data_IF_567688677352
#
_entry.id   IF_567688677352
#
_cell.length_a   1.000
_cell.length_b   1.000
_cell.length_c   1.000
_cell.angle_alpha   90.00
_cell.angle_beta   90.00
_cell.angle_gamma   90.00
#
_symmetry.space_group_name_H-M   'P 1'
#
loop_
_entity.id
_entity.type
_entity.pdbx_description
1 polymer ?
#
# COMPACT_ATOMS: atom_id res chain seq x y z
N UNK A 1 6.32 7.26 -13.58
CA UNK A 1 5.86 8.03 -13.62
C UNK A 1 4.11 7.76 -12.86
N UNK A 2 3.42 7.44 -13.02
CA UNK A 2 1.91 7.51 -12.31
C UNK A 2 2.53 7.00 -10.60
N UNK A 3 3.21 6.20 -9.91
CA UNK A 3 2.89 6.08 -8.89
C UNK A 3 4.08 7.08 -8.30
N UNK A 4 5.11 7.47 -9.03
CA UNK A 4 5.87 8.98 -7.89
C UNK A 4 4.90 9.98 -7.95
N UNK A 5 4.08 10.34 -9.24
CA UNK A 5 3.17 11.72 -9.48
C UNK A 5 1.93 11.39 -7.97
N UNK A 6 1.29 10.26 -7.80
CA UNK A 6 0.75 10.27 -6.62
C UNK A 6 1.34 9.95 -5.15
N UNK A 7 2.46 9.33 -5.07
CA UNK A 7 3.33 9.77 -3.48
C UNK A 7 4.13 11.00 -3.57
N UNK A 8 4.48 11.91 -4.68
CA UNK A 8 4.36 13.30 -4.32
C UNK A 8 3.10 14.31 -4.10
N UNK A 9 2.39 14.17 -4.83
CA UNK A 9 1.17 14.50 -4.69
C UNK A 9 0.66 14.66 -3.82
N UNK A 10 0.52 13.31 -3.12
CA UNK A 10 0.21 12.78 -1.73
C UNK A 10 1.08 13.15 -0.65
N UNK A 11 2.12 13.67 -0.54
CA UNK A 11 3.32 13.54 0.28
C UNK A 11 2.81 15.36 0.43
N UNK A 12 2.63 16.26 -0.86
CA UNK A 12 2.52 17.55 -0.72
C UNK A 12 1.10 17.94 0.05
N UNK A 13 -0.15 16.87 -0.57
CA UNK A 13 -1.88 17.27 0.20
C UNK A 13 -1.54 17.31 2.04
N UNK A 14 -0.48 16.40 2.08
CA UNK A 14 -0.04 15.65 4.06
C UNK A 14 0.88 16.72 4.69
N UNK A 15 1.69 17.40 3.41
CA UNK A 15 2.08 18.41 4.02
C UNK A 15 1.21 19.62 4.47
N UNK A 16 0.95 19.83 3.54
CA UNK A 16 -0.40 21.46 3.31
C UNK A 16 -1.28 21.16 4.99
N UNK A 17 -1.32 19.43 5.38
CA UNK A 17 -2.05 20.07 6.61
C UNK A 17 -1.69 20.24 7.91
N UNK A 18 -0.33 20.48 8.06
CA UNK A 18 0.87 21.22 8.83
C UNK A 18 0.95 22.75 8.40
N UNK A 19 0.08 23.50 7.47
CA UNK A 19 0.29 24.64 7.44
C UNK A 19 -0.76 25.23 8.85
N UNK A 20 -0.01 26.77 8.97
CA UNK A 20 -0.38 27.20 10.29
C UNK A 20 -2.06 27.52 10.16
N UNK A 21 -2.77 27.75 9.24
CA UNK A 21 -4.44 27.83 9.07
C UNK A 21 -5.08 26.83 9.06
N UNK A 22 -4.12 25.54 8.72
CA UNK A 22 -4.88 24.33 8.39
C UNK A 22 -4.20 23.19 9.29
N UNK A 23 -3.74 23.76 10.11
CA UNK A 23 -3.19 23.11 11.52
C UNK A 23 -4.45 22.01 12.02
N UNK A 24 -4.19 20.69 12.98
CA UNK A 24 -5.32 20.12 13.16
C UNK A 24 -6.02 20.43 13.52
N UNK A 25 -6.97 20.28 13.62
CA UNK A 25 -8.30 20.71 13.77
C UNK A 25 -9.91 20.81 13.50
N UNK A 26 -11.04 21.21 13.95
CA UNK A 26 -11.96 20.76 13.32
C UNK A 26 -12.50 21.93 11.72
N UNK A 27 -11.06 22.38 11.42
CA UNK A 27 -11.58 23.05 10.09
C UNK A 27 -11.70 22.54 8.87
N UNK A 28 -13.00 22.88 8.25
CA UNK A 28 -13.35 22.21 6.85
C UNK A 28 -12.30 22.09 6.27
N UNK A 29 -10.94 23.05 5.76
CA UNK A 29 -9.95 22.69 4.75
C UNK A 29 -9.30 21.84 5.36
N UNK A 30 -8.91 21.40 6.61
CA UNK A 30 -8.11 19.85 6.82
C UNK A 30 -8.93 19.08 6.43
N UNK A 31 -10.33 18.96 6.86
CA UNK A 31 -10.92 17.65 6.93
C UNK A 31 -10.94 17.18 5.20
N UNK A 32 -11.21 18.24 4.03
CA UNK A 32 -11.18 18.00 2.86
C UNK A 32 -9.75 17.49 2.18
N UNK A 33 -8.30 18.50 2.99
CA UNK A 33 -6.82 17.83 2.38
C UNK A 33 -6.88 16.63 2.58
N UNK A 34 -7.36 16.14 3.80
CA UNK A 34 -7.27 14.91 4.95
C UNK A 34 -8.19 13.70 3.68
N UNK A 35 -9.12 14.40 3.38
CA UNK A 35 -10.04 13.14 2.24
C UNK A 35 -9.45 13.02 1.09
N UNK A 36 -8.95 13.96 0.74
CA UNK A 36 -8.44 14.50 -0.69
C UNK A 36 -7.24 13.42 -0.98
N UNK A 37 -6.40 13.50 -0.01
CA UNK A 37 -5.09 12.73 0.31
C UNK A 37 -5.69 11.07 0.66
N UNK A 38 -6.42 10.98 1.32
CA UNK A 38 -7.09 9.37 1.71
C UNK A 38 -7.51 8.89 -0.08
N UNK A 39 -8.16 9.84 -0.64
CA UNK A 39 -8.79 9.32 -2.17
C UNK A 39 -7.55 8.85 -2.89
N UNK A 40 -6.90 10.27 -2.66
CA UNK A 40 -5.46 9.53 -3.68
C UNK A 40 -4.92 8.26 -2.93
N UNK A 41 -4.72 8.07 -1.94
CA UNK A 41 -4.12 6.95 -1.08
C UNK A 41 -4.45 5.81 -1.74
N UNK A 42 -5.60 5.50 -2.07
CA UNK A 42 -6.71 4.42 -2.25
C UNK A 42 -6.63 4.53 -3.66
N UNK A 43 -6.44 5.62 -4.36
CA UNK A 43 -6.59 5.51 -6.08
C UNK A 43 -5.23 4.88 -6.54
N UNK A 44 -4.54 5.04 -5.53
CA UNK A 44 -2.86 5.22 -5.98
C UNK A 44 -2.42 3.57 -5.59
N UNK A 45 -3.22 3.04 -4.48
CA UNK A 45 -3.06 1.50 -4.52
C UNK A 45 -3.62 0.78 -5.57
N UNK A 46 -5.03 1.13 -5.19
CA UNK A 46 -5.88 0.40 -6.29
C UNK A 46 -5.00 0.09 -7.45
N UNK A 47 -4.67 1.61 -8.23
CA UNK A 47 -3.75 1.15 -9.56
C UNK A 47 -2.44 0.82 -9.80
N UNK A 48 -1.87 0.22 -8.79
CA UNK A 48 -0.36 0.00 -8.38
C UNK A 48 -1.31 -1.66 -8.45
N UNK A 49 -1.87 -2.07 -7.52
CA UNK A 49 -2.60 -3.32 -7.42
C UNK A 49 -2.74 -4.06 -8.57
N UNK A 50 -3.68 -3.29 -9.29
CA UNK A 50 -4.09 -3.34 -10.69
C UNK A 50 -2.78 -3.52 -11.87
N UNK A 51 -1.89 -2.53 -11.64
CA UNK A 51 -0.84 -2.60 -12.49
C UNK A 51 0.00 -4.03 -12.17
N UNK A 52 0.05 -4.41 -10.78
CA UNK A 52 0.85 -5.59 -10.46
C UNK A 52 0.30 -6.95 -10.67
N UNK A 53 -1.13 -6.95 -10.51
CA UNK A 53 -1.58 -8.06 -11.62
C UNK A 53 -1.64 -8.60 -13.06
N UNK A 54 -1.90 -7.34 -13.14
CA UNK A 54 -1.41 -7.33 -15.08
C UNK A 54 -0.15 -7.69 -15.47
N UNK A 55 0.95 -7.60 -14.68
CA UNK A 55 2.37 -8.08 -14.66
C UNK A 55 2.45 -9.69 -14.76
N UNK A 56 1.53 -9.72 -13.35
CA UNK A 56 1.36 -11.64 -13.18
C UNK A 56 0.59 -12.25 -14.24
N UNK A 57 -0.53 -11.49 -14.91
CA UNK A 57 -1.24 -12.43 -15.77
C UNK A 57 -0.70 -12.59 -17.03
N UNK A 58 0.02 -11.14 -17.59
CA UNK A 58 0.78 -11.39 -18.61
C UNK A 58 2.07 -12.38 -19.15
N UNK A 59 3.00 -12.48 -17.47
CA UNK A 59 3.62 -13.54 -17.26
C UNK A 59 3.58 -14.86 -17.28
N UNK A 60 1.99 -15.19 -16.73
CA UNK A 60 1.17 -16.38 -16.92
C UNK A 60 1.01 -17.06 -18.53
N UNK A 61 0.20 -15.81 -18.95
CA UNK A 61 -0.01 -15.82 -20.66
C UNK A 61 1.35 -16.32 -21.27
N UNK A 62 2.44 -15.61 -20.91
CA UNK A 62 3.73 -16.15 -22.12
C UNK A 62 4.26 -17.41 -21.80
N UNK A 63 3.89 -17.77 -20.49
CA UNK A 63 3.63 -19.45 -20.30
C UNK A 63 3.01 -20.44 -20.66
N UNK A 64 1.88 -20.17 -21.33
CA UNK A 64 0.46 -21.50 -21.57
C UNK A 64 0.44 -21.53 -22.66
N UNK A 65 0.37 -22.36 -23.09
CA UNK A 65 -0.21 -23.10 -24.47
C UNK A 65 -1.54 -22.53 -25.03
N UNK A 66 -1.08 -22.06 -26.24
CA UNK A 66 -2.40 -20.77 -26.76
C UNK A 66 -4.27 -21.53 -26.49
N UNK A 67 -4.11 -23.15 -26.37
CA UNK A 67 -5.25 -23.91 -26.38
C UNK A 67 -6.00 -23.47 -24.97
N UNK A 68 -5.40 -22.60 -23.59
CA UNK A 68 -5.96 -22.56 -22.20
C UNK A 68 -6.16 -20.74 -22.23
N UNK A 69 -5.87 -20.66 -23.58
CA UNK A 69 -6.14 -19.23 -23.64
C UNK A 69 -7.58 -18.60 -23.69
N UNK A 70 -8.33 -19.64 -24.71
CA UNK A 70 -9.97 -19.40 -25.24
C UNK A 70 -10.72 -19.91 -23.88
N UNK A 71 -10.22 -20.56 -23.25
CA UNK A 71 -11.19 -21.11 -22.04
C UNK A 71 -11.48 -20.12 -21.44
N UNK A 72 -9.64 -19.78 -20.94
CA UNK A 72 -10.16 -18.46 -19.94
C UNK A 72 -10.65 -17.17 -20.13
N UNK A 73 -10.80 -16.88 -21.33
CA UNK A 73 -11.27 -15.30 -22.04
C UNK A 73 -12.83 -15.19 -21.42
N UNK A 74 -13.63 -16.27 -21.72
CA UNK A 74 -15.03 -17.01 -21.03
C UNK A 74 -15.29 -16.96 -20.04
N UNK A 75 -14.29 -16.83 -19.41
CA UNK A 75 -14.03 -17.34 -17.72
C UNK A 75 -13.89 -15.21 -17.14
N UNK A 76 -14.89 -14.22 -17.92
CA UNK A 76 -14.02 -13.11 -18.06
C UNK A 76 -14.93 -12.27 -16.69
N UNK A 77 -13.49 -12.52 -15.47
CA UNK A 77 -13.85 -11.48 -14.22
C UNK A 77 -13.57 -10.26 -14.99
N UNK A 78 -14.55 -9.55 -15.40
CA UNK A 78 -14.47 -7.96 -16.34
C UNK A 78 -13.54 -7.16 -15.56
N UNK A 79 -12.49 -6.68 -16.22
CA UNK A 79 -11.43 -5.50 -15.41
C UNK A 79 -12.16 -4.66 -14.80
N UNK A 80 -13.18 -4.40 -15.11
CA UNK A 80 -13.93 -3.50 -13.95
C UNK A 80 -14.29 -4.03 -12.55
N UNK A 81 -14.57 -5.38 -12.56
CA UNK A 81 -14.63 -5.98 -11.14
C UNK A 81 -13.48 -5.86 -10.04
N UNK A 82 -12.33 -6.73 -10.86
CA UNK A 82 -10.67 -6.38 -9.83
C UNK A 82 -10.61 -4.93 -9.69
N UNK A 83 -10.18 -3.69 -10.65
CA UNK A 83 -10.70 -2.47 -10.51
C UNK A 83 -11.45 -1.73 -9.14
N UNK A 84 -13.13 -2.27 -9.15
CA UNK A 84 -13.57 -1.61 -8.26
C UNK A 84 -13.21 -2.41 -6.76
N UNK A 85 -13.03 -3.47 -6.81
CA UNK A 85 -12.80 -4.55 -6.00
C UNK A 85 -10.90 -4.28 -4.93
N UNK A 86 -10.43 -3.96 -5.75
CA UNK A 86 -8.78 -3.33 -5.52
C UNK A 86 -8.95 -2.11 -4.70
N UNK A 87 -10.06 -1.06 -5.36
CA UNK A 87 -10.33 0.38 -4.57
C UNK A 87 -10.42 0.28 -3.13
N UNK A 88 -12.08 -0.85 -3.31
CA UNK A 88 -12.61 -1.20 -1.99
C UNK A 88 -11.40 -1.75 -0.99
N UNK A 89 -10.69 -2.67 -1.29
CA UNK A 89 -9.36 -3.15 -0.86
C UNK A 89 -8.44 -2.33 -0.35
N UNK A 90 -8.25 -1.64 -1.30
CA UNK A 90 -7.37 -0.11 -0.49
C UNK A 90 -8.11 0.35 0.30
N UNK A 91 -8.92 0.76 0.22
CA UNK A 91 -9.98 1.93 0.90
C UNK A 91 -10.06 1.54 2.28
N UNK A 92 -10.51 0.37 2.59
CA UNK A 92 -10.55 -0.63 3.81
C UNK A 92 -9.00 -0.65 4.07
N UNK A 93 -8.11 -0.81 3.58
CA UNK A 93 -6.33 -0.73 4.12
C UNK A 93 -6.44 0.68 4.76
N UNK A 94 -6.69 1.94 4.05
CA UNK A 94 -6.30 3.13 4.35
C UNK A 94 -7.05 2.99 5.53
N UNK A 95 -8.39 3.14 6.03
CA UNK A 95 -9.42 3.34 6.97
C UNK A 95 -9.16 2.35 8.34
N UNK A 96 -8.60 1.11 7.82
CA UNK A 96 -7.52 0.53 9.70
C UNK A 96 -6.95 1.06 9.78
N UNK A 97 -5.60 1.66 8.87
CA UNK A 97 -4.53 2.36 9.30
C UNK A 97 -4.70 3.66 9.51
N UNK A 98 -5.45 4.44 8.95
CA UNK A 98 -5.93 5.46 9.81
C UNK A 98 -6.54 5.47 11.11
N UNK A 99 -7.61 4.49 11.27
CA UNK A 99 -8.16 4.56 12.77
C UNK A 99 -7.90 3.84 13.68
N UNK A 100 -6.49 3.12 13.18
CA UNK A 100 -5.13 2.63 13.95
C UNK A 100 -4.59 3.47 14.55
N UNK A 101 -3.85 4.63 13.62
CA UNK A 101 -3.32 5.98 14.28
C UNK A 101 -4.01 6.78 15.19
N UNK A 102 -5.19 7.13 15.30
CA UNK A 102 -6.34 8.00 16.27
C UNK A 102 -6.90 7.07 16.99
N UNK A 103 -6.67 5.65 17.08
CA UNK A 103 -7.08 5.07 18.52
C UNK A 103 -5.97 4.55 19.32
N UNK A 104 -5.01 3.98 18.70
CA UNK A 104 -3.28 4.24 19.88
C UNK A 104 -2.92 3.91 18.46
N UNK A 105 -1.67 5.12 18.42
CA UNK A 105 -0.47 5.10 17.64
C UNK A 105 0.27 3.53 17.36
N UNK A 106 0.80 3.17 18.27
CA UNK A 106 0.93 1.80 18.16
C UNK A 106 0.74 0.79 17.17
N UNK A 107 -0.69 1.13 17.43
CA UNK A 107 -0.87 -0.33 16.52
C UNK A 107 -1.07 -0.25 14.96
N UNK A 108 -0.21 0.81 14.49
CA UNK A 108 0.02 1.66 13.17
C UNK A 108 1.53 0.84 12.87
N UNK A 109 2.31 0.02 13.86
CA UNK A 109 3.21 -0.99 13.54
C UNK A 109 3.12 -2.70 12.99
N UNK A 110 1.53 -2.53 13.96
CA UNK A 110 0.91 -4.47 13.35
C UNK A 110 -0.08 -3.68 12.21
N UNK A 111 -0.74 -3.23 11.68
CA UNK A 111 -1.70 -2.54 10.69
C UNK A 111 -1.14 -2.38 9.66
N UNK A 112 0.29 -1.86 9.49
CA UNK A 112 0.72 -1.62 8.03
C UNK A 112 1.45 -2.79 7.95
N UNK A 113 2.16 -3.13 8.52
CA UNK A 113 2.70 -5.03 8.13
C UNK A 113 1.47 -5.91 7.35
N UNK A 114 0.61 -5.89 8.36
CA UNK A 114 -0.65 -6.98 8.20
C UNK A 114 -1.31 -6.20 6.38
N UNK A 115 -1.41 -5.10 6.21
CA UNK A 115 -2.03 -4.72 5.35
C UNK A 115 -1.19 -4.66 3.89
N UNK A 116 0.34 -4.62 4.12
CA UNK A 116 1.22 -5.16 2.71
C UNK A 116 1.00 -6.72 2.57
N UNK A 117 0.96 -7.23 4.03
CA UNK A 117 0.95 -8.89 4.00
C UNK A 117 -0.59 -9.26 2.54
N UNK A 118 -1.76 -8.31 2.92
CA UNK A 118 -3.14 -8.48 2.71
C UNK A 118 -2.57 -7.80 1.03
N UNK A 119 -2.28 -6.86 1.09
CA UNK A 119 -1.93 -6.44 -0.34
C UNK A 119 -1.52 -7.27 -1.39
N UNK A 120 0.02 -7.93 -1.14
CA UNK A 120 0.70 -8.69 -1.65
C UNK A 120 0.00 -9.81 -2.30
N UNK A 121 -0.83 -10.71 -1.21
CA UNK A 121 -1.96 -11.65 -1.28
C UNK A 121 -2.99 -11.48 -2.00
N UNK A 122 -3.66 -10.51 -1.83
CA UNK A 122 -4.90 -10.01 -3.21
C UNK A 122 -4.14 -9.77 -4.56
N UNK A 123 -3.01 -9.26 -4.82
CA UNK A 123 -2.96 -9.21 -6.29
C UNK A 123 -2.31 -10.68 -6.79
N UNK A 124 -1.88 -11.25 -5.90
CA UNK A 124 -1.23 -13.04 -6.61
C UNK A 124 -2.56 -13.85 -6.52
N UNK A 125 -3.25 -13.48 -5.88
CA UNK A 125 -4.84 -14.54 -5.34
C UNK A 125 -5.92 -13.85 -5.43
N UNK A 126 -5.82 -12.78 -5.65
CA UNK A 126 -7.52 -12.02 -5.60
C UNK A 126 -7.92 -12.51 -4.50
N UNK A 127 -7.33 -12.59 -3.38
CA UNK A 127 -7.90 -12.97 -1.81
C UNK A 127 -6.98 -13.01 -0.94
N UNK A 128 -6.91 -12.17 0.49
CA UNK A 128 -6.27 -11.82 1.71
C UNK A 128 -6.15 -12.88 2.34
N UNK A 129 -7.01 -14.23 2.44
CA UNK A 129 -6.58 -15.14 3.16
C UNK A 129 -5.01 -16.59 2.61
N UNK A 130 -5.83 -15.93 1.02
CA UNK A 130 -4.47 -17.40 0.48
C UNK A 130 -2.93 -17.10 0.33
N UNK A 131 -3.02 -15.63 0.61
CA UNK A 131 -1.32 -15.08 0.16
C UNK A 131 -0.85 -15.99 1.74
N UNK A 132 -1.40 -15.88 3.01
CA UNK A 132 -0.97 -16.20 4.10
C UNK A 132 -0.05 -17.96 3.65
N UNK A 133 -0.39 -18.74 3.07
CA UNK A 133 0.12 -19.71 2.36
C UNK A 133 1.63 -19.35 2.21
N UNK A 134 2.18 -18.27 2.36
CA UNK A 134 3.50 -18.25 1.82
C UNK A 134 4.26 -18.01 3.50
N UNK A 135 3.55 -18.01 4.59
CA UNK A 135 4.22 -18.49 5.52
C UNK A 135 4.55 -20.08 5.87
N UNK A 136 3.39 -20.34 5.12
CA UNK A 136 3.94 -22.40 5.48
C UNK A 136 5.30 -22.86 3.99
N UNK A 137 4.89 -21.82 2.80
CA UNK A 137 5.78 -21.83 1.83
C UNK A 137 7.23 -21.68 2.14
N UNK A 138 7.75 -20.27 2.87
CA UNK A 138 8.60 -20.04 3.19
C UNK A 138 8.46 -19.33 4.14
N UNK A 139 8.46 -20.20 5.42
CA UNK A 139 8.20 -19.23 7.22
C UNK A 139 9.12 -18.38 7.00
N UNK A 140 10.43 -18.70 6.81
CA UNK A 140 11.51 -17.73 7.53
C UNK A 140 11.58 -16.45 6.83
N UNK A 141 11.41 -16.63 5.04
CA UNK A 141 11.77 -15.43 4.29
C UNK A 141 10.45 -14.76 5.02
N UNK A 142 9.47 -15.42 4.84
CA UNK A 142 8.33 -14.03 4.94
C UNK A 142 7.92 -13.88 6.36
N UNK A 143 8.79 -14.43 7.57
CA UNK A 143 8.91 -14.41 9.40
C UNK A 143 9.50 -12.53 8.92
N UNK A 144 11.17 -12.74 8.56
CA UNK A 144 11.85 -11.74 8.51
C UNK A 144 11.72 -10.57 7.46
N UNK A 145 10.68 -11.09 6.53
CA UNK A 145 10.29 -9.77 5.50
C UNK A 145 9.23 -9.08 6.37
N UNK A 146 8.75 -9.68 7.47
CA UNK A 146 7.49 -9.39 8.31
C UNK A 146 8.32 -8.35 9.42
N UNK A 147 9.35 -9.12 10.18
CA UNK A 147 9.99 -8.30 11.14
C UNK A 147 10.92 -7.06 10.49
N UNK A 148 11.26 -7.30 9.17
CA UNK A 148 12.18 -5.91 8.60
C UNK A 148 10.73 -5.26 8.18
N UNK A 149 9.93 -5.27 7.77
CA UNK A 149 8.64 -4.24 7.28
C UNK A 149 8.46 -3.41 9.29
N UNK A 150 8.27 -4.00 9.64
CA UNK A 150 7.45 -3.67 11.48
C UNK A 150 9.12 -3.38 12.13
N UNK A 151 10.28 -3.38 11.79
CA UNK A 151 11.29 -2.48 11.94
C UNK A 151 11.61 -1.59 11.50
N UNK A 152 11.58 -1.57 9.83
CA UNK A 152 11.48 -0.06 9.10
C UNK A 152 9.90 0.86 9.41
N UNK A 153 9.24 0.35 9.40
CA UNK A 153 7.92 1.24 10.25
C UNK A 153 8.34 1.91 11.12
N UNK A 154 9.11 1.36 12.02
CA UNK A 154 9.11 1.73 13.57
C UNK A 154 10.42 2.32 13.18
N UNK A 155 10.93 2.50 12.33
CA UNK A 155 12.49 3.33 12.51
C UNK A 155 11.83 4.60 12.19
N UNK A 156 10.63 4.86 10.60
CA UNK A 156 10.22 5.32 9.69
C UNK A 156 9.73 6.67 10.69
N UNK A 157 8.84 5.67 11.94
CA UNK A 157 8.07 6.43 12.90
C UNK A 157 9.01 6.88 14.28
N UNK A 158 9.83 6.51 14.26
CA UNK A 158 10.60 7.15 15.35
C UNK A 158 11.72 8.34 14.86
N UNK A 159 12.09 8.31 13.41
CA UNK A 159 12.35 8.99 12.62
C UNK A 159 11.77 10.23 12.60
N UNK A 160 9.95 10.24 11.76
CA UNK A 160 9.61 11.44 11.71
C UNK A 160 9.13 11.97 13.60
N UNK A 161 9.40 11.34 14.68
CA UNK A 161 9.17 11.80 15.76
C UNK A 161 10.66 12.36 15.96
N UNK A 162 11.28 12.12 15.51
CA UNK A 162 12.96 12.88 16.01
C UNK A 162 12.87 14.24 15.38
N UNK A 163 12.82 14.15 14.08
CA UNK A 163 12.34 14.88 12.93
C UNK A 163 11.27 16.36 12.99
N UNK A 164 10.88 16.52 14.33
CA UNK A 164 9.87 17.56 14.51
C UNK A 164 8.82 17.25 13.86
N UNK A 165 7.83 15.96 13.34
CA UNK A 165 7.19 15.78 12.01
C UNK A 165 5.95 17.36 12.45
N UNK A 166 5.29 17.93 13.39
CA UNK A 166 5.19 18.88 13.84
C UNK A 166 5.18 19.74 14.38
N UNK A 167 6.61 20.07 14.58
CA UNK A 167 6.91 21.29 14.62
C UNK A 167 8.33 22.28 13.83
N UNK A 168 8.69 21.27 12.61
CA UNK A 168 9.79 21.64 11.86
C UNK A 168 9.07 21.96 10.79
N UNK A 169 7.93 22.49 10.66
CA UNK A 169 6.63 22.99 9.48
C UNK A 169 6.49 21.78 8.40
N UNK A 170 5.89 22.89 7.47
CA UNK A 170 5.94 21.80 6.24
C UNK A 170 6.40 20.89 5.42
N UNK A 171 7.85 21.79 5.34
CA UNK A 171 8.92 20.95 4.22
C UNK A 171 9.53 19.76 5.43
N UNK A 172 9.46 19.83 6.65
CA UNK A 172 9.81 18.34 7.00
C UNK A 172 8.67 16.94 6.87
N UNK A 173 7.47 17.79 7.38
CA UNK A 173 6.00 16.53 7.04
C UNK A 173 6.45 16.32 5.74
N UNK A 174 6.13 17.06 4.60
CA UNK A 174 6.96 16.26 3.04
C UNK A 174 8.12 15.46 2.94
N UNK A 175 8.86 15.69 3.48
CA UNK A 175 10.06 14.67 3.43
C UNK A 175 9.91 13.67 3.72
N UNK A 176 9.31 13.92 5.02
CA UNK A 176 8.95 12.12 5.85
C UNK A 176 7.64 11.50 5.18
N UNK A 177 6.75 12.43 4.31
CA UNK A 177 5.86 11.58 3.74
C UNK A 177 6.39 10.78 2.90
N UNK A 178 7.46 11.82 1.75
CA UNK A 178 7.89 11.50 0.58
C UNK A 178 8.85 9.82 1.01
N UNK A 179 9.47 10.06 2.07
CA UNK A 179 10.14 8.48 2.70
C UNK A 179 9.47 7.38 3.11
N UNK A 180 8.15 7.75 3.57
CA UNK A 180 6.94 6.59 4.07
C UNK A 180 6.96 5.75 2.77
N UNK A 181 6.39 6.95 1.70
CA UNK A 181 5.72 6.51 0.59
C UNK A 181 6.74 5.83 -0.15
N UNK A 182 7.97 6.14 -0.62
CA UNK A 182 8.94 5.30 -0.93
C UNK A 182 9.28 3.90 -0.28
N UNK A 183 9.58 3.70 1.16
CA UNK A 183 9.71 2.66 1.65
C UNK A 183 8.51 1.94 1.33
N UNK A 184 7.45 2.28 1.98
CA UNK A 184 5.92 1.39 1.65
C UNK A 184 5.97 0.52 0.11
N UNK A 185 6.19 1.33 -0.95
CA UNK A 185 6.15 0.83 -1.77
C UNK A 185 7.46 -0.24 -2.56
N UNK A 186 8.50 -0.30 -1.73
CA UNK A 186 9.57 -1.04 -1.98
C UNK A 186 9.10 -1.73 -1.28
N UNK A 187 8.42 -1.92 -0.19
CA UNK A 187 8.21 -3.24 0.92
C UNK A 187 7.35 -4.08 0.12
N UNK A 188 6.28 -3.17 -0.74
CA UNK A 188 5.00 -3.89 -1.33
C UNK A 188 5.54 -4.81 -2.48
N UNK A 189 6.49 -4.08 -2.94
CA UNK A 189 7.15 -5.00 -4.27
C UNK A 189 7.65 -5.76 -3.77
N UNK A 190 8.40 -6.02 -2.46
CA UNK A 190 9.21 -6.92 -2.10
C UNK A 190 8.75 -7.90 -1.42
N UNK A 191 7.67 -7.95 -0.54
CA UNK A 191 6.06 -8.66 -0.64
C UNK A 191 5.69 -9.31 -1.94
N UNK A 192 5.53 -8.56 -2.68
CA UNK A 192 5.58 -9.35 -4.36
C UNK A 192 6.19 -10.20 -4.74
N UNK A 193 7.59 -10.11 -4.51
CA UNK A 193 7.95 -10.98 -5.03
C UNK A 193 8.30 -12.04 -3.96
N UNK A 194 8.50 -12.16 -2.78
CA UNK A 194 8.47 -13.22 -2.34
C UNK A 194 7.21 -14.70 -2.20
N UNK A 195 6.07 -13.68 -3.14
CA UNK A 195 4.54 -14.32 -3.42
C UNK A 195 5.18 -15.39 -4.56
N UNK A 196 5.87 -14.33 -5.30
CA UNK A 196 5.92 -15.52 -6.61
C UNK A 196 6.32 -16.83 -6.79
N UNK A 197 5.98 -17.53 -6.91
CA UNK A 197 6.21 -19.40 -7.41
C UNK A 197 8.01 -19.34 -7.91
N UNK A 198 8.93 -19.84 -7.37
CA UNK A 198 10.33 -19.79 -8.58
C UNK A 198 9.88 -20.74 -9.60
N UNK A 199 10.44 -19.89 -10.66
CA UNK A 199 10.17 -21.04 -11.75
C UNK A 199 11.18 -22.45 -11.44
N UNK A 200 10.70 -23.65 -11.72
CA UNK A 200 11.95 -24.66 -11.78
C UNK A 200 12.57 -24.86 -12.26
#
# INVERSE_FOLDING_TARGET
MLVVSVVVGNAALQAATTLPAVTPGSSLSFWALAATSGVSVVLALAAVLGRMRAMELGASAGSANLGDVEEREISGDRPGRFAASSALFALLVTLIVGLAAVLWSPLVLLTVPLGLIAAASWVATGGVYRGLRVFTRRPWAAAMLAVLSVGVVALLWLGALFSGFFIAGWFSALVTWLAFGFVGTGLLATWSRLMKPRPA
#
